data_IF_914258632330
#
_entry.id   IF_914258632330
#
_cell.length_a   1.000
_cell.length_b   1.000
_cell.length_c   1.000
_cell.angle_alpha   90.00
_cell.angle_beta   90.00
_cell.angle_gamma   90.00
#
_symmetry.space_group_name_H-M   'P 1'
#
loop_
_entity.id
_entity.type
_entity.pdbx_description
1 polymer ?
#
# COMPACT_ATOMS: atom_id res chain seq x y z
N UNK A 1 -4.48 72.08 73.02
CA UNK A 1 -4.32 71.18 71.82
C UNK A 1 -3.32 70.02 71.68
N UNK A 2 -4.27 68.94 72.25
CA UNK A 2 -3.63 67.66 72.82
C UNK A 2 -2.84 66.94 70.78
N UNK A 3 -1.96 66.15 70.94
CA UNK A 3 -1.54 65.71 70.25
C UNK A 3 -1.71 64.18 69.62
N UNK A 4 -1.69 63.97 68.28
CA UNK A 4 -1.46 62.92 67.00
C UNK A 4 -1.72 61.68 67.53
N UNK A 5 -2.57 60.72 67.20
CA UNK A 5 -2.89 59.12 66.98
C UNK A 5 -1.22 58.79 66.01
N UNK A 6 -0.44 57.63 66.20
CA UNK A 6 0.02 57.10 64.97
C UNK A 6 -0.26 55.47 65.27
N UNK A 7 -0.96 54.77 64.57
CA UNK A 7 -1.61 53.37 64.94
C UNK A 7 0.06 52.71 63.93
N UNK A 8 0.57 51.86 64.72
CA UNK A 8 1.16 50.90 63.88
C UNK A 8 0.80 49.90 62.91
N UNK A 9 1.02 49.98 61.64
CA UNK A 9 0.08 48.58 60.96
C UNK A 9 1.48 47.89 60.35
N UNK A 10 2.23 46.92 60.65
CA UNK A 10 2.96 45.89 60.18
C UNK A 10 2.64 45.32 58.96
N UNK A 11 3.12 45.24 57.76
CA UNK A 11 2.68 45.13 56.91
C UNK A 11 3.85 43.50 56.71
N UNK A 12 3.38 42.40 56.46
CA UNK A 12 3.93 40.95 56.26
C UNK A 12 4.01 41.17 54.88
N UNK A 13 5.20 40.91 54.32
CA UNK A 13 5.73 40.73 53.04
C UNK A 13 5.79 39.18 52.74
N UNK A 14 4.60 38.96 52.23
CA UNK A 14 4.66 37.21 51.84
C UNK A 14 4.87 37.21 50.09
N UNK A 15 5.78 36.05 50.14
CA UNK A 15 6.74 36.08 48.73
C UNK A 15 5.02 34.65 47.94
N UNK A 16 5.36 34.39 46.63
CA UNK A 16 4.19 33.73 45.78
C UNK A 16 5.26 32.12 45.94
N UNK A 17 4.20 31.31 45.78
CA UNK A 17 5.15 29.93 45.59
C UNK A 17 5.56 29.56 44.35
N UNK A 18 6.38 29.00 44.34
CA UNK A 18 7.25 28.11 42.87
C UNK A 18 6.23 27.44 42.58
N UNK A 19 6.25 27.69 40.88
CA UNK A 19 5.31 26.44 40.16
C UNK A 19 5.87 25.44 40.00
N UNK A 20 5.39 24.33 39.53
CA UNK A 20 6.12 22.96 39.17
C UNK A 20 6.59 23.17 37.96
N UNK A 21 7.38 23.00 37.33
CA UNK A 21 7.90 22.73 35.89
C UNK A 21 7.21 21.21 35.63
N UNK A 22 6.87 21.46 34.62
CA UNK A 22 5.96 20.13 33.64
C UNK A 22 6.86 19.60 32.80
N UNK A 23 7.73 18.73 33.23
CA UNK A 23 8.85 18.07 31.97
C UNK A 23 7.99 17.13 31.05
N UNK A 24 7.55 18.01 30.31
CA UNK A 24 6.93 17.67 28.93
C UNK A 24 8.44 17.05 27.63
N UNK A 25 9.09 16.72 28.21
CA UNK A 25 10.03 15.68 27.72
C UNK A 25 10.23 14.21 28.04
N UNK A 26 10.09 12.98 27.73
CA UNK A 26 10.78 12.00 27.27
C UNK A 26 9.25 11.08 26.50
N UNK A 27 8.68 11.62 26.18
CA UNK A 27 7.34 10.63 25.34
C UNK A 27 7.45 10.33 23.96
N UNK A 28 7.63 11.46 23.16
CA UNK A 28 7.77 11.35 22.46
C UNK A 28 8.87 11.33 21.63
N UNK A 29 10.29 11.00 22.44
CA UNK A 29 11.35 10.42 22.06
C UNK A 29 11.65 9.03 21.87
N UNK A 30 10.94 8.35 23.41
CA UNK A 30 10.69 7.17 23.48
C UNK A 30 9.64 6.60 22.24
N UNK A 31 8.64 6.82 22.23
CA UNK A 31 7.74 6.73 21.11
C UNK A 31 8.13 6.81 19.43
N UNK A 32 8.91 7.76 19.04
CA UNK A 32 9.67 7.74 18.03
C UNK A 32 11.15 6.55 17.75
N UNK A 33 11.52 6.48 18.59
CA UNK A 33 12.48 5.39 18.74
C UNK A 33 11.92 3.76 18.64
N UNK A 34 10.78 3.61 19.73
CA UNK A 34 10.30 2.50 19.76
C UNK A 34 9.66 2.42 18.45
N UNK A 35 8.95 2.98 17.15
CA UNK A 35 8.63 2.87 15.78
C UNK A 35 9.51 3.04 15.17
N UNK A 36 10.72 3.58 15.53
CA UNK A 36 11.98 3.00 14.26
C UNK A 36 12.14 1.71 14.73
N UNK A 37 12.52 1.33 15.99
CA UNK A 37 13.01 -0.23 16.33
C UNK A 37 11.93 -1.02 16.06
N UNK A 38 10.70 -0.97 15.89
CA UNK A 38 9.31 -1.78 15.45
C UNK A 38 9.50 -1.65 13.72
N UNK A 39 9.55 -0.53 13.09
CA UNK A 39 10.15 -0.56 11.79
C UNK A 39 10.67 -1.66 10.90
N UNK A 40 11.98 -1.34 12.00
CA UNK A 40 13.39 -1.84 11.71
C UNK A 40 13.11 -3.48 11.33
N UNK A 41 12.22 -4.00 13.07
CA UNK A 41 12.39 -5.23 13.21
C UNK A 41 11.26 -6.11 12.04
N UNK A 42 10.07 -5.49 11.91
CA UNK A 42 9.21 -5.69 10.58
C UNK A 42 9.74 -5.78 9.15
N UNK A 43 10.67 -4.56 8.89
CA UNK A 43 11.59 -4.52 7.83
C UNK A 43 12.24 -6.17 7.46
N UNK A 44 13.36 -6.12 8.51
CA UNK A 44 13.90 -7.07 8.68
C UNK A 44 13.26 -8.85 8.71
N UNK A 45 12.22 -8.67 9.38
CA UNK A 45 11.16 -9.98 9.53
C UNK A 45 10.41 -9.72 7.93
N UNK A 46 10.05 -8.58 7.02
CA UNK A 46 9.55 -8.78 5.46
C UNK A 46 10.91 -9.18 4.62
N UNK A 47 11.99 -8.66 5.02
CA UNK A 47 12.74 -8.85 4.25
C UNK A 47 14.05 -10.21 3.73
N UNK A 48 13.48 -10.43 5.34
CA UNK A 48 14.10 -12.22 5.18
C UNK A 48 13.35 -13.13 4.67
N UNK A 49 11.41 -13.13 5.24
CA UNK A 49 10.32 -13.58 4.02
C UNK A 49 10.38 -13.94 2.82
N UNK A 50 11.06 -12.64 2.36
CA UNK A 50 10.58 -12.47 0.26
C UNK A 50 11.70 -12.70 0.04
N UNK A 51 13.07 -12.71 0.53
CA UNK A 51 13.93 -13.26 -0.26
C UNK A 51 14.25 -14.69 -0.66
N UNK A 52 13.97 -15.75 0.68
CA UNK A 52 13.59 -17.16 0.89
C UNK A 52 13.21 -17.70 0.08
N UNK A 53 11.67 -17.51 0.33
CA UNK A 53 10.27 -17.82 -0.09
C UNK A 53 10.22 -17.57 -1.78
N UNK A 54 10.17 -16.43 -2.00
CA UNK A 54 10.18 -15.81 -3.34
C UNK A 54 10.70 -16.42 -4.49
N UNK A 55 12.30 -16.68 -4.32
CA UNK A 55 12.93 -17.28 -5.56
C UNK A 55 12.80 -18.56 -5.12
N UNK A 56 12.17 -19.71 -4.70
CA UNK A 56 11.97 -20.91 -4.79
C UNK A 56 10.41 -20.99 -5.53
N UNK A 57 9.89 -19.92 -5.04
CA UNK A 57 8.18 -19.28 -5.53
C UNK A 57 8.19 -19.54 -6.96
N UNK A 58 8.74 -18.73 -7.27
CA UNK A 58 9.55 -18.10 -8.98
C UNK A 58 9.89 -19.02 -9.95
N UNK A 59 10.75 -20.00 -9.83
CA UNK A 59 11.13 -21.53 -10.07
C UNK A 59 10.25 -22.47 -10.33
N UNK A 60 9.76 -22.67 -9.25
CA UNK A 60 8.57 -23.39 -9.33
C UNK A 60 7.17 -22.79 -9.60
N UNK A 61 7.10 -21.13 -10.23
CA UNK A 61 6.28 -20.98 -10.84
C UNK A 61 6.60 -20.92 -12.26
N UNK A 62 7.67 -20.73 -12.64
CA UNK A 62 8.13 -20.86 -14.38
C UNK A 62 8.09 -22.37 -14.64
N UNK A 63 8.17 -23.21 -13.71
CA UNK A 63 8.21 -24.82 -13.49
C UNK A 63 9.65 -26.06 -14.02
N UNK A 64 10.70 -24.64 -13.50
CA UNK A 64 11.88 -25.51 -13.87
C UNK A 64 12.21 -26.35 -12.48
N UNK A 65 12.47 -27.48 -13.26
CA UNK A 65 13.29 -28.74 -12.91
C UNK A 65 11.86 -29.76 -12.73
N UNK A 66 11.16 -29.77 -13.77
CA UNK A 66 9.74 -30.67 -13.99
C UNK A 66 9.75 -30.85 -15.48
N UNK A 67 9.42 -32.25 -15.29
CA UNK A 67 9.31 -32.97 -17.01
C UNK A 67 8.05 -32.68 -17.62
N UNK A 68 7.21 -32.34 -16.77
CA UNK A 68 6.14 -31.51 -17.88
C UNK A 68 5.35 -30.62 -17.05
N UNK A 69 5.99 -29.21 -16.91
CA UNK A 69 5.29 -28.23 -16.26
C UNK A 69 3.89 -27.43 -16.93
N UNK A 70 3.60 -27.73 -18.15
CA UNK A 70 2.50 -27.15 -18.87
C UNK A 70 1.40 -28.37 -19.53
N UNK A 71 0.51 -28.36 -19.23
CA UNK A 71 -0.58 -29.37 -19.68
C UNK A 71 -1.88 -28.62 -19.88
N UNK A 72 -2.83 -28.85 -20.57
CA UNK A 72 -3.99 -28.96 -20.97
C UNK A 72 -4.88 -29.82 -19.80
N UNK A 73 -5.56 -29.28 -18.84
CA UNK A 73 -6.16 -30.33 -18.06
C UNK A 73 -7.74 -30.18 -19.03
N UNK A 74 -8.41 -31.78 -18.41
CA UNK A 74 -9.67 -32.18 -18.59
C UNK A 74 -10.68 -30.90 -17.78
N UNK A 75 -11.56 -30.85 -18.99
CA UNK A 75 -12.55 -29.02 -19.30
C UNK A 75 -13.31 -29.55 -17.42
N UNK A 76 -13.51 -30.97 -17.07
CA UNK A 76 -14.06 -30.54 -15.68
C UNK A 76 -13.18 -30.38 -14.26
N UNK A 77 -11.98 -30.46 -14.55
CA UNK A 77 -10.90 -30.00 -13.89
C UNK A 77 -10.47 -28.53 -14.22
N UNK A 78 -10.56 -27.51 -15.35
CA UNK A 78 -10.09 -26.30 -15.71
C UNK A 78 -10.12 -25.44 -14.30
N UNK A 79 -11.26 -25.43 -13.89
CA UNK A 79 -12.02 -24.23 -13.00
C UNK A 79 -11.36 -24.24 -11.84
N UNK A 80 -10.99 -25.53 -11.01
CA UNK A 80 -10.11 -25.86 -9.98
C UNK A 80 -8.62 -25.98 -9.97
N UNK A 81 -8.23 -26.03 -10.86
CA UNK A 81 -6.38 -25.69 -11.25
C UNK A 81 -6.81 -24.40 -11.14
N UNK A 82 -7.75 -23.54 -12.16
CA UNK A 82 -7.14 -22.33 -12.26
C UNK A 82 -7.35 -21.45 -10.56
N UNK A 83 -8.04 -21.86 -9.70
CA UNK A 83 -8.53 -21.51 -8.39
C UNK A 83 -7.06 -21.43 -7.61
N UNK A 84 -6.45 -23.03 -7.66
CA UNK A 84 -5.65 -23.48 -6.66
C UNK A 84 -4.51 -22.43 -7.27
N UNK A 85 -3.90 -23.06 -8.78
CA UNK A 85 -2.81 -22.01 -9.11
C UNK A 85 -3.01 -20.74 -8.64
N UNK A 86 -3.65 -20.25 -9.02
CA UNK A 86 -4.39 -18.72 -8.56
C UNK A 86 -3.92 -18.15 -7.45
N UNK A 87 -4.20 -19.17 -6.25
CA UNK A 87 -4.19 -19.23 -4.62
C UNK A 87 -2.78 -18.99 -4.53
N UNK A 88 -2.52 -20.04 -4.99
CA UNK A 88 -0.62 -21.03 -5.01
C UNK A 88 0.35 -19.45 -5.09
N UNK A 89 0.28 -19.34 -6.63
CA UNK A 89 1.24 -18.21 -7.21
C UNK A 89 0.93 -16.65 -7.49
N UNK A 90 -0.20 -16.48 -6.58
CA UNK A 90 -0.74 -15.14 -6.10
C UNK A 90 0.57 -14.03 -6.10
N UNK A 91 1.54 -13.94 -5.44
CA UNK A 91 2.10 -13.23 -5.13
C UNK A 91 3.05 -12.73 -6.51
N UNK A 92 3.61 -14.32 -7.29
CA UNK A 92 3.93 -14.13 -8.55
C UNK A 92 3.11 -13.13 -9.96
N UNK A 93 1.75 -13.81 -9.59
CA UNK A 93 0.45 -12.85 -10.51
C UNK A 93 0.70 -11.30 -9.86
N UNK A 94 0.95 -11.06 -8.74
CA UNK A 94 0.98 -9.64 -8.29
C UNK A 94 2.20 -8.59 -8.83
N UNK A 95 3.14 -9.70 -8.86
CA UNK A 95 4.52 -9.24 -9.44
C UNK A 95 4.86 -9.02 -10.92
N UNK A 96 4.10 -10.08 -11.54
CA UNK A 96 4.24 -10.26 -13.14
C UNK A 96 3.38 -8.70 -13.16
N UNK A 97 1.90 -8.32 -12.61
CA UNK A 97 1.17 -7.23 -13.33
C UNK A 97 1.57 -5.87 -12.88
N UNK A 98 2.65 -5.85 -11.32
CA UNK A 98 3.28 -4.59 -11.08
C UNK A 98 4.40 -4.42 -11.83
N UNK A 99 5.15 -5.28 -12.41
CA UNK A 99 6.12 -4.93 -13.68
C UNK A 99 5.65 -5.21 -14.76
N UNK A 100 4.88 -5.75 -15.70
CA UNK A 100 3.96 -5.65 -16.49
C UNK A 100 3.66 -3.82 -16.45
N UNK A 101 2.75 -3.21 -15.35
CA UNK A 101 2.84 -1.90 -15.48
C UNK A 101 3.49 -0.89 -15.30
N UNK A 102 4.77 -0.54 -14.65
CA UNK A 102 5.85 -0.23 -14.50
C UNK A 102 6.67 -0.32 -15.97
N UNK A 103 6.87 -1.22 -16.88
CA UNK A 103 6.89 -1.72 -17.68
C UNK A 103 6.35 -0.75 -18.81
N UNK A 104 5.27 -0.47 -18.60
CA UNK A 104 4.45 0.27 -19.61
C UNK A 104 5.05 1.97 -19.31
N UNK A 105 4.48 1.88 -17.85
CA UNK A 105 4.93 3.48 -17.56
C UNK A 105 6.02 3.73 -18.53
N UNK A 106 7.61 2.92 -18.09
CA UNK A 106 8.56 3.10 -18.04
C UNK A 106 8.60 3.63 -19.75
N UNK A 107 8.63 2.51 -20.23
CA UNK A 107 8.92 2.42 -22.03
C UNK A 107 7.89 3.45 -22.92
N UNK A 108 6.49 3.09 -22.50
CA UNK A 108 4.93 3.93 -23.39
C UNK A 108 5.47 4.76 -22.99
N UNK A 109 5.42 5.55 -21.71
CA UNK A 109 4.67 6.66 -21.06
C UNK A 109 5.62 7.40 -20.27
N UNK A 110 6.87 7.63 -20.33
CA UNK A 110 7.75 8.96 -19.40
C UNK A 110 7.18 9.96 -19.67
N UNK A 111 7.09 10.73 -20.54
CA UNK A 111 6.01 12.10 -19.66
C UNK A 111 4.65 11.72 -19.00
N UNK A 112 4.16 10.84 -18.92
CA UNK A 112 3.28 10.69 -18.11
C UNK A 112 3.64 10.25 -16.67
N UNK A 113 4.45 9.50 -16.66
CA UNK A 113 5.31 9.19 -15.01
C UNK A 113 5.72 10.52 -14.38
N UNK A 114 6.50 11.64 -15.45
CA UNK A 114 6.97 12.87 -15.36
C UNK A 114 5.59 13.62 -14.67
N UNK A 115 4.66 13.39 -15.49
CA UNK A 115 3.49 14.56 -15.17
C UNK A 115 3.01 14.27 -13.71
N UNK A 116 2.61 12.93 -13.21
CA UNK A 116 2.34 12.04 -11.99
C UNK A 116 3.85 12.91 -11.02
N UNK A 117 4.87 12.63 -11.13
CA UNK A 117 5.79 13.13 -10.40
C UNK A 117 5.62 14.46 -9.91
N UNK A 118 5.59 15.37 -11.06
CA UNK A 118 5.63 16.80 -10.46
C UNK A 118 3.39 16.80 -10.10
N UNK A 119 2.81 16.23 -10.50
CA UNK A 119 1.52 16.54 -10.00
C UNK A 119 1.62 16.06 -8.11
N UNK A 120 2.13 14.66 -8.25
CA UNK A 120 2.51 14.42 -6.67
C UNK A 120 3.36 15.56 -5.98
N UNK A 121 3.89 15.92 -6.54
CA UNK A 121 5.08 16.93 -5.70
C UNK A 121 4.38 18.56 -5.41
N UNK A 122 3.64 18.46 -6.46
CA UNK A 122 2.84 19.99 -6.16
C UNK A 122 1.30 19.87 -5.03
N UNK A 123 1.05 18.68 -5.00
CA UNK A 123 0.21 17.97 -4.24
C UNK A 123 0.85 18.17 -2.82
N UNK A 124 2.35 17.70 -2.30
CA UNK A 124 2.74 17.37 -1.60
C UNK A 124 3.38 18.83 -0.71
N UNK A 125 3.75 19.79 -1.73
CA UNK A 125 3.90 21.24 -1.69
C UNK A 125 2.53 21.98 -1.30
N UNK A 126 1.23 21.60 -1.88
CA UNK A 126 0.02 22.27 -1.80
C UNK A 126 -0.46 21.92 -0.34
N UNK A 127 -0.15 20.25 0.36
CA UNK A 127 -0.73 20.56 1.40
C UNK A 127 0.36 20.37 2.89
N UNK A 128 1.57 20.79 2.21
CA UNK A 128 2.70 20.87 3.66
C UNK A 128 2.76 22.65 3.83
N UNK A 129 2.38 23.71 2.37
CA UNK A 129 2.63 24.98 3.02
C UNK A 129 1.06 24.88 3.02
N UNK A 130 1.28 25.66 4.80
CA UNK A 130 -0.23 26.22 5.39
C UNK A 130 -0.55 27.97 4.58
N UNK A 131 0.00 28.60 4.59
CA UNK A 131 -0.35 30.01 3.83
C UNK A 131 0.48 29.64 2.34
N UNK A 132 -0.29 29.69 1.16
CA UNK A 132 -0.25 29.59 0.04
C UNK A 132 -0.72 31.03 -0.49
N UNK A 133 -0.09 32.11 -1.16
CA UNK A 133 -0.53 33.11 -1.78
C UNK A 133 -1.54 33.35 -2.15
N UNK A 134 -2.65 32.84 -2.43
CA UNK A 134 -3.74 32.66 -2.80
C UNK A 134 -4.14 34.23 -3.30
N UNK A 135 -4.10 35.30 -1.93
CA UNK A 135 -4.38 36.81 -2.88
C UNK A 135 -3.39 37.18 -3.93
N UNK A 136 -2.51 36.43 -4.80
CA UNK A 136 -2.19 37.26 -6.05
C UNK A 136 -2.83 36.43 -7.21
N UNK A 137 -3.39 35.78 -7.06
CA UNK A 137 -3.60 34.99 -8.52
C UNK A 137 -5.42 35.52 -8.88
N UNK A 138 -5.18 36.72 -9.17
CA UNK A 138 -5.93 37.08 -10.23
C UNK A 138 -6.22 36.56 -11.56
N UNK A 139 -7.24 35.91 -12.29
CA UNK A 139 -7.96 35.13 -12.89
C UNK A 139 -8.68 35.85 -13.85
N UNK A 140 -8.98 37.08 -14.66
CA UNK A 140 -9.55 37.99 -15.58
C UNK A 140 -10.60 38.52 -14.71
N UNK A 141 -9.77 39.17 -13.97
CA UNK A 141 -9.70 40.47 -12.59
C UNK A 141 -11.02 39.71 -11.46
N UNK A 142 -10.88 38.46 -11.25
CA UNK A 142 -11.29 37.62 -10.04
C UNK A 142 -10.60 37.34 -9.20
N UNK A 143 -10.48 37.56 -8.00
CA UNK A 143 -9.78 37.07 -6.98
C UNK A 143 -9.79 35.40 -7.00
N UNK A 144 -9.23 34.59 -7.19
CA UNK A 144 -9.70 33.49 -6.90
C UNK A 144 -9.39 32.74 -5.31
N UNK A 145 -10.54 32.24 -5.06
CA UNK A 145 -10.63 31.76 -3.66
C UNK A 145 -9.61 30.82 -3.39
N UNK A 146 -9.06 29.77 -2.04
CA UNK A 146 -8.53 28.76 -1.82
C UNK A 146 -9.26 27.68 -2.32
N UNK A 147 -10.59 28.21 -2.27
CA UNK A 147 -11.60 26.72 -2.98
C UNK A 147 -11.32 26.47 -4.35
N UNK A 148 -11.25 27.90 -5.28
CA UNK A 148 -11.50 27.45 -6.31
C UNK A 148 -10.36 26.95 -6.64
N UNK A 149 -9.04 27.31 -6.72
CA UNK A 149 -8.09 26.82 -6.59
C UNK A 149 -7.83 25.07 -6.01
N UNK A 150 -8.42 24.90 -5.44
CA UNK A 150 -8.69 23.49 -4.61
C UNK A 150 -9.37 22.47 -5.97
N UNK A 151 -10.44 23.27 -6.31
CA UNK A 151 -11.57 22.82 -7.08
C UNK A 151 -10.72 22.41 -8.56
N UNK A 152 -10.10 23.32 -9.15
CA UNK A 152 -9.42 23.48 -10.27
C UNK A 152 -8.16 22.48 -10.38
N UNK A 153 -7.59 22.52 -9.27
CA UNK A 153 -6.13 21.36 -8.74
C UNK A 153 -6.79 19.92 -8.82
N UNK A 154 -7.54 20.07 -8.35
CA UNK A 154 -8.26 18.47 -7.99
C UNK A 154 -9.24 18.18 -9.11
N UNK A 155 -9.90 18.98 -9.73
CA UNK A 155 -10.47 18.46 -11.06
C UNK A 155 -9.63 18.25 -12.31
N UNK A 156 -8.60 19.25 -12.49
CA UNK A 156 -7.69 19.14 -13.52
C UNK A 156 -6.89 17.49 -13.33
N UNK A 157 -6.91 17.14 -11.60
CA UNK A 157 -5.67 15.86 -11.41
C UNK A 157 -6.64 14.54 -12.12
N UNK A 158 -8.23 14.94 -11.67
CA UNK A 158 -8.93 13.82 -11.97
C UNK A 158 -9.47 13.94 -13.61
N UNK A 159 -9.21 14.89 -14.17
CA UNK A 159 -9.39 14.63 -15.86
C UNK A 159 -8.16 13.82 -16.24
N UNK A 160 -6.90 14.51 -15.77
CA UNK A 160 -5.84 13.68 -16.21
C UNK A 160 -5.82 12.02 -15.75
N UNK A 161 -5.81 11.49 -14.60
CA UNK A 161 -6.30 10.26 -13.68
C UNK A 161 -7.05 9.36 -15.05
N UNK A 162 -8.07 10.08 -15.08
CA UNK A 162 -9.01 9.35 -16.15
C UNK A 162 -9.01 8.96 -17.32
N UNK A 163 -8.26 10.22 -18.41
CA UNK A 163 -7.85 10.52 -19.39
C UNK A 163 -6.58 9.63 -19.64
N UNK A 164 -5.45 9.70 -18.79
CA UNK A 164 -4.20 9.16 -19.36
C UNK A 164 -3.81 8.12 -18.30
N UNK A 165 -4.27 7.96 -16.96
CA UNK A 165 -3.86 7.36 -16.18
C UNK A 165 -4.39 5.59 -16.35
N UNK A 166 -5.51 6.20 -16.07
CA UNK A 166 -6.93 4.91 -16.54
C UNK A 166 -6.78 4.24 -17.52
N UNK A 167 -6.33 4.44 -18.54
CA UNK A 167 -6.39 3.36 -19.77
C UNK A 167 -5.02 2.58 -19.90
N UNK A 168 -3.87 3.15 -19.48
CA UNK A 168 -2.70 2.58 -19.21
C UNK A 168 -2.95 1.52 -18.02
N UNK A 169 -3.58 1.88 -17.03
CA UNK A 169 -3.96 0.81 -15.70
C UNK A 169 -5.15 -0.28 -16.82
N UNK A 170 -6.08 0.05 -17.11
CA UNK A 170 -6.46 -1.14 -17.44
C UNK A 170 -6.15 -1.92 -18.72
N UNK A 171 -5.54 -1.50 -19.43
CA UNK A 171 -4.65 -2.34 -20.07
C UNK A 171 -3.88 -2.96 -19.92
N UNK A 172 -2.48 -3.20 -18.07
CA UNK A 172 -2.11 -3.36 -17.91
C UNK A 172 -2.76 -4.64 -17.22
N UNK A 173 -3.76 -4.34 -16.44
CA UNK A 173 -4.42 -5.48 -16.02
C UNK A 173 -4.85 -6.65 -16.66
N UNK A 174 -6.01 -5.87 -17.65
CA UNK A 174 -6.14 -6.69 -18.68
C UNK A 174 -5.10 -8.03 -19.16
N UNK A 175 -3.97 -7.16 -19.47
CA UNK A 175 -2.62 -7.46 -20.10
C UNK A 175 -2.04 -9.33 -19.05
N UNK A 176 -1.76 -8.24 -17.86
CA UNK A 176 -0.95 -9.43 -16.81
C UNK A 176 -2.49 -10.16 -16.87
N UNK A 177 -3.84 -9.83 -16.32
CA UNK A 177 -4.55 -11.14 -15.64
C UNK A 177 -4.87 -12.21 -17.00
N UNK A 178 -4.82 -11.88 -18.32
CA UNK A 178 -5.15 -12.48 -19.16
C UNK A 178 -3.92 -13.58 -18.93
N UNK A 179 -2.55 -13.33 -19.03
CA UNK A 179 -1.25 -13.75 -19.14
C UNK A 179 -1.51 -14.93 -17.65
N UNK A 180 -1.60 -14.60 -16.38
CA UNK A 180 -1.71 -15.50 -15.14
C UNK A 180 -2.85 -16.33 -15.38
N UNK A 181 -4.26 -15.96 -15.91
CA UNK A 181 -5.11 -16.76 -16.61
C UNK A 181 -4.95 -17.63 -17.28
N UNK A 182 -4.07 -17.89 -18.07
CA UNK A 182 -3.56 -18.66 -19.30
C UNK A 182 -2.64 -19.67 -18.04
N UNK A 183 -1.45 -18.94 -17.56
CA UNK A 183 -0.71 -19.57 -16.38
C UNK A 183 -1.31 -20.42 -15.72
N UNK A 184 -2.44 -20.46 -15.01
CA UNK A 184 -3.28 -20.43 -14.30
C UNK A 184 -3.47 -22.02 -14.26
N UNK A 185 -4.03 -21.42 -15.91
CA UNK A 185 -4.78 -23.16 -16.39
C UNK A 185 -4.00 -24.09 -16.91
N UNK A 186 -2.82 -23.69 -17.77
CA UNK A 186 -1.47 -24.68 -18.17
C UNK A 186 -0.55 -25.19 -17.26
N UNK A 187 -0.31 -24.55 -15.91
CA UNK A 187 0.29 -24.86 -15.23
C UNK A 187 -0.08 -26.47 -14.54
N UNK A 188 0.58 -27.11 -14.82
CA UNK A 188 0.50 -28.82 -13.67
C UNK A 188 1.55 -28.09 -12.55
N UNK A 189 0.32 -28.27 -11.69
CA UNK A 189 1.63 -28.27 -10.06
C UNK A 189 1.43 -29.85 -9.05
N UNK A 190 2.84 -30.31 -9.32
CA UNK A 190 2.61 -31.91 -9.11
C UNK A 190 2.13 -32.14 -7.51
N UNK A 191 3.00 -30.63 -6.94
CA UNK A 191 3.10 -30.78 -5.59
C UNK A 191 1.38 -30.62 -4.47
N UNK A 192 0.62 -29.76 -5.40
CA UNK A 192 -0.77 -29.45 -4.52
C UNK A 192 -1.79 -30.92 -5.33
N UNK A 193 -1.37 -31.52 -6.91
CA UNK A 193 -2.33 -32.25 -7.07
C UNK A 193 -2.06 -33.60 -6.21
N UNK A 194 -1.23 -33.98 -5.30
CA UNK A 194 -1.45 -35.43 -5.00
C UNK A 194 -1.84 -34.60 -3.56
N UNK A 195 -2.10 -34.06 -2.81
CA UNK A 195 -2.52 -33.90 -1.95
C UNK A 195 -3.89 -33.54 -1.93
N UNK A 196 -4.95 -33.44 -3.01
CA UNK A 196 -5.98 -33.12 -3.84
C UNK A 196 -6.30 -34.57 -4.38
N UNK A 197 -5.50 -35.38 -5.01
CA UNK A 197 -6.05 -36.82 -5.12
C UNK A 197 -5.92 -37.83 -3.44
N UNK A 198 -4.85 -37.57 -2.57
CA UNK A 198 -5.03 -37.95 -1.70
C UNK A 198 -6.07 -37.96 -0.29
N UNK A 199 -6.53 -37.04 -0.31
CA UNK A 199 -8.49 -36.22 0.00
C UNK A 199 -9.14 -37.08 -0.61
N UNK A 200 -8.85 -37.12 -1.93
CA UNK A 200 -10.45 -37.69 -2.29
C UNK A 200 -10.63 -39.32 -2.21
N UNK A 201 -9.14 -39.72 -2.06
CA UNK A 201 -8.95 -41.60 -2.46
C UNK A 201 -9.69 -42.07 -1.62
N UNK A 202 -8.94 -41.31 0.02
CA UNK A 202 -10.28 -42.37 1.08
C UNK A 202 -11.64 -42.00 1.80
N UNK A 203 -12.62 -40.85 0.62
CA UNK A 203 -13.85 -40.76 0.73
C UNK A 203 -14.93 -41.50 -0.43
N UNK A 204 -14.26 -41.77 -1.69
CA UNK A 204 -14.38 -42.50 -3.00
C UNK A 204 -14.63 -44.20 -2.42
N UNK A 205 -13.53 -44.43 -1.42
CA UNK A 205 -13.81 -45.68 -1.57
C UNK A 205 -14.60 -46.57 0.26
N UNK A 206 -15.15 -45.44 0.58
CA UNK A 206 -15.71 -46.01 1.70
C UNK A 206 -17.09 -46.16 1.26
N UNK A 207 -17.75 -45.04 0.08
CA UNK A 207 -18.96 -45.15 0.13
C UNK A 207 -19.67 -46.61 -1.04
N UNK A 208 -18.52 -46.76 -2.08
CA UNK A 208 -18.19 -48.17 -2.38
C UNK A 208 -18.67 -49.20 -1.89
N UNK A 209 -18.18 -49.44 -0.47
CA UNK A 209 -18.32 -50.56 0.42
C UNK A 209 -19.38 -50.79 1.59
N UNK A 210 -19.85 -49.86 1.70
CA UNK A 210 -21.06 -49.73 2.06
C UNK A 210 -22.44 -50.04 1.55
N UNK A 211 -22.24 -50.24 -0.05
CA UNK A 211 -23.26 -50.01 -1.14
C UNK A 211 -22.99 -51.47 -1.72
N UNK A 212 -22.40 -52.54 -1.36
CA UNK A 212 -21.95 -54.19 -1.02
C UNK A 212 -22.43 -54.77 -0.06
#
# INVERSE_FOLDING_TARGET
>A
MPPMLNSSVTHAHMSPPSSPRVRKVDVECSSRKTDRDLGQFLLDTLQRRVTVTSMRSLFSCVGIGETQPFNLPPQQRMLTRMRTNASYFLSNYLLLTVGVFFFLLMFFHPIQMLVCIVVGYGWYVFLTKKEIPTDKLEVFGRRLSEQDVLLAVTGSTMVFLLFFVLPTVIFALSVSSLASAAHALLRNNRLKDDSFEARQGPAASSEVEEMV
#
